data_IF_124397267182
#
_entry.id   IF_124397267182
#
_cell.length_a   1.000
_cell.length_b   1.000
_cell.length_c   1.000
_cell.angle_alpha   90.00
_cell.angle_beta   90.00
_cell.angle_gamma   90.00
#
_symmetry.space_group_name_H-M   'P 1'
#
loop_
_entity.id
_entity.type
_entity.pdbx_description
1 polymer ?
#
# COMPACT_ATOMS: atom_id res chain seq x y z
N UNK A 1 -5.22 31.56 -12.32
CA UNK A 1 -3.83 30.92 -12.00
C UNK A 1 -3.92 29.33 -11.79
N UNK A 2 -4.49 28.47 -12.89
CA UNK A 2 -4.51 27.04 -12.78
C UNK A 2 -3.03 26.26 -12.30
N UNK A 3 -2.59 26.48 -11.08
CA UNK A 3 -1.54 25.49 -10.35
C UNK A 3 -2.29 24.40 -10.89
N UNK A 4 -1.67 23.67 -11.71
CA UNK A 4 -1.63 21.81 -12.03
C UNK A 4 -1.11 21.56 -11.11
N UNK A 5 -2.00 20.86 -10.15
CA UNK A 5 -1.50 19.74 -9.07
C UNK A 5 -0.48 19.07 -9.32
N UNK A 6 0.62 19.41 -8.76
CA UNK A 6 1.72 18.66 -9.53
C UNK A 6 2.19 17.42 -8.31
N UNK A 7 0.50 16.59 -7.88
CA UNK A 7 0.53 15.59 -7.44
C UNK A 7 0.32 14.19 -7.94
N UNK A 8 0.40 13.28 -7.82
CA UNK A 8 0.20 11.87 -8.17
C UNK A 8 -0.01 10.58 -7.37
N UNK A 9 -0.77 9.78 -7.33
CA UNK A 9 -0.68 8.38 -6.90
C UNK A 9 -0.01 7.79 -7.82
N UNK A 10 0.67 6.71 -7.03
CA UNK A 10 1.22 5.54 -7.35
C UNK A 10 1.00 4.65 -6.57
N UNK A 11 0.69 3.26 -7.32
CA UNK A 11 0.61 1.63 -6.50
C UNK A 11 1.79 0.92 -7.18
N UNK A 12 3.07 0.45 -6.04
CA UNK A 12 4.03 -0.33 -5.59
C UNK A 12 3.91 -1.96 -5.39
N UNK A 13 3.16 -2.13 -6.08
CA UNK A 13 2.32 -3.77 -5.77
C UNK A 13 3.07 -4.25 -6.08
N UNK A 14 3.62 -4.24 -7.00
CA UNK A 14 4.90 -5.10 -7.86
C UNK A 14 6.26 -5.27 -7.48
N UNK A 15 6.59 -3.83 -6.64
CA UNK A 15 8.08 -3.91 -6.04
C UNK A 15 8.22 -4.05 -4.24
N UNK A 16 7.35 -3.67 -3.49
CA UNK A 16 7.83 -4.25 -2.09
C UNK A 16 6.17 -5.05 -1.86
N UNK A 17 5.44 -5.15 -2.97
CA UNK A 17 4.33 -5.94 -2.22
C UNK A 17 3.04 -5.14 -1.32
N UNK A 18 3.20 -3.95 -1.58
CA UNK A 18 2.39 -3.10 -0.71
C UNK A 18 1.49 -2.56 -1.80
N UNK A 19 -0.02 -2.45 -1.66
CA UNK A 19 -0.92 -2.20 -2.17
C UNK A 19 -1.51 -0.74 -1.95
N UNK A 20 -0.59 -0.15 -1.31
CA UNK A 20 -0.94 1.28 -0.59
C UNK A 20 -0.65 2.51 -1.89
N UNK A 21 -1.63 3.37 -2.29
CA UNK A 21 -1.41 4.44 -2.60
C UNK A 21 -0.29 5.54 -2.44
N UNK A 22 1.16 5.46 -3.12
CA UNK A 22 1.70 6.61 -2.76
C UNK A 22 1.77 7.62 -3.31
N UNK A 23 1.53 8.90 -2.70
CA UNK A 23 1.94 10.27 -3.27
C UNK A 23 3.31 10.48 -3.71
N UNK A 24 3.08 11.11 -4.62
CA UNK A 24 4.33 11.23 -5.57
C UNK A 24 4.27 12.87 -6.00
N UNK A 25 5.18 13.85 -5.61
CA UNK A 25 5.16 15.37 -5.96
C UNK A 25 5.95 15.90 -7.14
N UNK A 26 5.65 16.25 -8.20
CA UNK A 26 6.80 17.11 -9.20
C UNK A 26 7.54 18.53 -8.66
N UNK A 27 8.55 17.90 -8.88
CA UNK A 27 9.74 19.45 -8.73
C UNK A 27 8.83 20.77 -9.04
N UNK A 28 9.75 21.33 -7.92
CA UNK A 28 8.69 23.01 -7.37
C UNK A 28 8.37 23.75 -8.50
N UNK A 29 9.80 23.74 -9.13
CA UNK A 29 10.17 24.64 -10.54
C UNK A 29 9.32 24.41 -11.25
N UNK A 30 9.00 23.04 -11.70
CA UNK A 30 8.43 22.62 -12.76
C UNK A 30 6.53 23.23 -12.83
N UNK A 31 6.21 23.20 -11.30
CA UNK A 31 4.92 23.03 -11.19
C UNK A 31 4.58 24.56 -11.57
N UNK A 32 5.72 26.01 -10.95
CA UNK A 32 4.89 26.99 -11.82
C UNK A 32 5.06 27.34 -13.38
N UNK A 33 5.05 26.15 -13.94
CA UNK A 33 5.27 26.78 -15.57
C UNK A 33 3.11 26.72 -16.15
N UNK A 34 3.31 27.70 -16.81
CA UNK A 34 2.03 28.08 -16.88
C UNK A 34 1.13 27.49 -18.15
N UNK A 35 2.31 26.08 -19.06
CA UNK A 35 1.99 25.47 -19.83
C UNK A 35 2.85 24.13 -20.28
N UNK A 36 2.45 22.89 -20.39
CA UNK A 36 3.38 21.78 -20.72
C UNK A 36 4.46 21.76 -21.80
N UNK A 37 3.86 22.72 -22.76
CA UNK A 37 4.62 22.97 -23.26
C UNK A 37 5.97 23.86 -23.14
N UNK A 38 5.88 24.30 -22.49
CA UNK A 38 7.61 24.95 -21.54
C UNK A 38 8.22 24.24 -21.06
N UNK A 39 7.73 23.04 -20.44
CA UNK A 39 8.83 22.00 -20.05
C UNK A 39 9.81 21.50 -20.90
N UNK A 40 9.64 21.25 -22.01
CA UNK A 40 10.56 21.15 -23.53
C UNK A 40 11.39 22.28 -24.09
N UNK A 41 11.19 23.00 -23.34
CA UNK A 41 12.24 24.44 -23.66
C UNK A 41 12.90 24.83 -22.31
N UNK A 42 12.89 23.84 -21.37
CA UNK A 42 14.10 24.28 -19.94
C UNK A 42 15.43 23.49 -20.81
N UNK A 43 16.36 24.02 -20.56
CA UNK A 43 17.59 23.93 -19.90
C UNK A 43 17.50 23.27 -18.79
N UNK A 44 17.67 22.26 -17.87
CA UNK A 44 18.00 21.32 -16.62
C UNK A 44 18.87 20.96 -16.90
N UNK A 45 19.69 20.34 -15.63
CA UNK A 45 20.85 18.67 -15.56
C UNK A 45 19.98 18.14 -13.85
N UNK A 46 19.87 16.81 -13.93
CA UNK A 46 20.09 16.09 -13.29
C UNK A 46 21.03 15.37 -12.72
N UNK A 47 21.71 15.44 -11.83
CA UNK A 47 22.36 14.75 -11.10
C UNK A 47 21.77 13.85 -10.41
N UNK A 48 21.81 12.64 -10.48
CA UNK A 48 21.72 11.23 -9.61
C UNK A 48 22.82 10.40 -8.95
N UNK A 49 22.47 9.82 -7.99
CA UNK A 49 23.51 8.81 -7.66
C UNK A 49 23.39 7.37 -8.12
N UNK A 50 24.40 6.51 -8.28
CA UNK A 50 24.75 5.55 -9.06
C UNK A 50 23.19 4.26 -8.59
N UNK A 51 22.90 3.62 -9.47
CA UNK A 51 22.07 2.57 -9.01
C UNK A 51 22.42 1.58 -7.66
N UNK A 52 21.24 1.84 -6.56
CA UNK A 52 21.64 1.29 -5.35
C UNK A 52 20.50 0.14 -5.29
N UNK A 53 20.45 -0.81 -4.27
CA UNK A 53 19.24 -1.81 -4.11
C UNK A 53 17.91 -1.61 -3.47
N UNK A 54 18.80 -0.54 -2.37
CA UNK A 54 17.33 -0.15 -1.66
C UNK A 54 16.15 0.51 -3.03
N UNK A 55 14.91 0.46 -2.15
CA UNK A 55 13.77 0.87 -3.27
C UNK A 55 13.10 2.31 -2.20
N UNK A 56 13.74 2.46 -1.39
CA UNK A 56 13.19 3.24 -0.20
C UNK A 56 14.02 4.72 0.03
N UNK A 57 15.20 5.12 -0.71
CA UNK A 57 15.89 5.84 -0.89
C UNK A 57 16.36 6.54 -2.12
N UNK A 58 16.19 7.34 -2.50
CA UNK A 58 16.33 8.13 -3.75
C UNK A 58 17.10 9.55 -3.19
N UNK A 59 18.58 10.14 -3.56
CA UNK A 59 18.91 11.21 -3.80
C UNK A 59 19.56 11.56 -5.03
N UNK A 60 19.32 12.94 -5.11
CA UNK A 60 19.63 13.83 -6.59
C UNK A 60 19.35 15.01 -6.48
N UNK A 61 19.67 15.67 -7.40
CA UNK A 61 20.17 17.05 -7.58
C UNK A 61 19.24 17.73 -8.83
N UNK A 62 18.15 18.34 -8.83
CA UNK A 62 17.61 18.85 -10.08
C UNK A 62 18.38 20.42 -10.33
N UNK A 63 18.89 21.32 -11.39
CA UNK A 63 19.55 21.93 -11.61
C UNK A 63 19.02 23.07 -12.65
N UNK A 64 18.17 23.91 -12.63
CA UNK A 64 17.43 24.55 -13.84
C UNK A 64 18.17 25.77 -14.29
N UNK A 65 18.89 25.92 -15.42
CA UNK A 65 20.23 26.93 -16.00
C UNK A 65 19.06 27.93 -16.80
N UNK A 66 18.30 27.77 -16.95
CA UNK A 66 17.23 28.89 -17.51
C UNK A 66 16.88 30.24 -17.04
N UNK A 67 17.39 30.25 -15.43
CA UNK A 67 16.62 31.23 -14.63
C UNK A 67 18.09 31.76 -14.23
N UNK A 68 18.33 33.06 -13.99
CA UNK A 68 19.31 33.81 -13.17
C UNK A 68 18.52 34.39 -11.72
N UNK A 69 18.68 34.05 -10.48
CA UNK A 69 19.87 33.02 -10.41
C UNK A 69 19.19 31.33 -10.58
N UNK A 70 20.60 30.28 -10.46
CA UNK A 70 20.11 29.18 -10.78
C UNK A 70 20.02 28.29 -9.94
N UNK A 71 18.01 28.12 -10.03
CA UNK A 71 17.15 27.23 -9.11
C UNK A 71 17.96 25.90 -9.06
N UNK A 72 18.59 25.49 -7.97
CA UNK A 72 18.33 24.27 -7.34
C UNK A 72 17.64 23.21 -6.44
N UNK A 73 17.08 22.48 -6.49
CA UNK A 73 16.09 21.54 -5.69
C UNK A 73 16.63 20.11 -5.53
N UNK A 74 16.55 19.89 -4.64
CA UNK A 74 17.12 18.21 -3.73
C UNK A 74 15.78 17.77 -4.30
N UNK A 75 15.94 16.25 -4.78
CA UNK A 75 15.49 15.45 -5.30
C UNK A 75 15.25 14.31 -4.52
N UNK A 76 14.32 13.64 -3.62
CA UNK A 76 14.36 12.75 -2.70
C UNK A 76 13.24 11.74 -3.68
N UNK A 77 12.89 10.48 -2.60
CA UNK A 77 11.80 9.47 -2.78
C UNK A 77 10.77 10.01 -3.94
N UNK A 78 10.26 10.93 -2.70
CA UNK A 78 8.48 11.38 -3.52
C UNK A 78 8.36 12.62 -4.79
N UNK A 79 9.81 12.60 -5.32
CA UNK A 79 10.07 12.93 -6.27
C UNK A 79 10.08 12.09 -7.77
N UNK A 80 10.06 10.74 -7.29
CA UNK A 80 10.54 9.54 -7.93
C UNK A 80 9.84 8.51 -8.19
N UNK A 81 9.52 7.84 -10.10
CA UNK A 81 8.58 6.89 -10.43
C UNK A 81 9.49 5.53 -10.37
N UNK A 82 9.41 4.48 -9.64
CA UNK A 82 9.96 3.46 -9.76
C UNK A 82 9.26 2.52 -11.13
N UNK A 83 10.39 1.65 -12.15
CA UNK A 83 9.79 0.94 -12.96
C UNK A 83 9.05 0.24 -12.72
N UNK A 84 7.80 0.08 -13.66
CA UNK A 84 6.87 -0.99 -12.91
C UNK A 84 6.00 -0.65 -11.94
N UNK A 85 5.87 0.65 -11.72
CA UNK A 85 4.56 1.51 -11.07
C UNK A 85 3.24 1.12 -11.59
N UNK A 86 1.99 1.30 -10.94
CA UNK A 86 0.92 1.60 -11.31
C UNK A 86 0.55 3.38 -11.20
N UNK A 87 0.47 3.95 -12.14
CA UNK A 87 -0.21 5.11 -12.27
C UNK A 87 -1.76 5.19 -11.83
N UNK A 88 -2.17 6.13 -10.82
CA UNK A 88 -3.45 6.02 -10.64
C UNK A 88 -4.66 6.73 -11.45
N UNK A 89 -4.42 8.24 -11.88
CA UNK A 89 -5.49 8.89 -12.31
C UNK A 89 -4.22 10.22 -12.76
N UNK A 90 -4.77 10.37 -14.13
CA UNK A 90 -3.72 11.69 -14.76
C UNK A 90 -2.44 11.45 -15.58
N UNK A 91 -1.96 12.16 -16.29
CA UNK A 91 -0.97 11.74 -16.84
C UNK A 91 0.47 12.79 -16.20
N UNK A 92 1.56 11.50 -16.74
CA UNK A 92 2.70 12.08 -15.76
C UNK A 92 3.74 12.27 -16.66
N UNK A 93 4.36 13.56 -16.54
CA UNK A 93 5.65 13.69 -17.30
C UNK A 93 6.81 13.45 -16.72
N UNK A 94 7.60 12.68 -16.76
CA UNK A 94 9.12 13.04 -16.30
C UNK A 94 10.26 12.23 -17.44
N UNK A 95 11.45 12.44 -15.88
CA UNK A 95 12.82 12.40 -17.04
C UNK A 95 13.37 10.90 -16.68
N UNK A 96 13.81 10.39 -17.46
CA UNK A 96 14.14 8.69 -17.38
C UNK A 96 15.64 8.82 -16.96
N UNK A 97 15.94 8.49 -15.45
CA UNK A 97 17.36 8.26 -15.04
C UNK A 97 17.80 7.25 -14.90
N UNK A 98 16.97 5.76 -14.61
CA UNK A 98 17.63 4.31 -15.37
C UNK A 98 17.01 3.85 -16.09
N UNK A 99 17.85 2.96 -16.59
CA UNK A 99 17.51 1.90 -17.88
C UNK A 99 17.68 0.57 -17.64
N UNK A 100 16.50 -0.47 -18.15
CA UNK A 100 17.25 -1.89 -18.14
C UNK A 100 17.77 -2.51 -16.96
N UNK A 101 18.47 -2.93 -16.84
CA UNK A 101 19.61 -3.89 -15.52
C UNK A 101 19.94 -2.66 -14.25
N UNK A 102 19.81 -1.38 -14.75
CA UNK A 102 19.48 -0.26 -13.42
C UNK A 102 18.75 -0.22 -12.60
N UNK A 103 17.46 -0.81 -13.76
CA UNK A 103 16.43 -0.28 -12.68
C UNK A 103 15.91 -1.02 -11.28
N UNK A 104 15.41 -0.60 -10.51
CA UNK A 104 15.65 -1.51 -9.20
C UNK A 104 14.64 -2.98 -9.06
N UNK A 105 13.51 -2.93 -9.46
CA UNK A 105 13.01 -3.80 -9.90
C UNK A 105 13.92 -4.74 -10.60
N UNK A 106 14.46 -4.97 -11.77
CA UNK A 106 15.74 -5.94 -12.37
C UNK A 106 16.89 -6.17 -10.95
N UNK A 107 17.55 -5.20 -10.46
CA UNK A 107 18.51 -5.47 -9.65
C UNK A 107 18.10 -6.24 -8.18
N UNK A 108 17.22 -6.29 -7.92
CA UNK A 108 16.13 -7.43 -7.09
C UNK A 108 15.58 -8.37 -7.63
N UNK A 109 15.65 -8.79 -8.84
CA UNK A 109 14.98 -10.20 -9.24
C UNK A 109 16.36 -10.50 -9.44
N UNK A 110 16.34 -11.76 -8.86
CA UNK A 110 17.38 -13.26 -8.73
C UNK A 110 17.36 -13.83 -10.23
N UNK A 111 18.49 -14.46 -10.81
CA UNK A 111 18.35 -14.95 -11.95
C UNK A 111 17.57 -16.69 -11.83
N UNK A 112 16.55 -16.80 -12.89
CA UNK A 112 15.78 -18.00 -12.83
C UNK A 112 17.16 -19.21 -12.67
N UNK A 113 16.53 -20.01 -11.44
CA UNK A 113 17.29 -21.14 -10.73
C UNK A 113 16.79 -22.63 -11.55
N UNK A 114 17.29 -23.31 -12.43
CA UNK A 114 15.96 -24.71 -12.24
C UNK A 114 16.33 -25.41 -10.53
N UNK A 115 14.82 -25.34 -10.48
CA UNK A 115 14.70 -25.95 -8.68
C UNK A 115 14.77 -27.84 -8.86
N UNK A 116 15.66 -28.44 -7.97
CA UNK A 116 16.05 -29.93 -8.68
C UNK A 116 15.83 -30.43 -6.84
N UNK A 117 15.01 -31.76 -6.63
CA UNK A 117 14.46 -31.81 -5.60
C UNK A 117 15.48 -33.01 -4.99
N UNK A 118 15.25 -32.84 -3.30
CA UNK A 118 15.85 -33.86 -2.55
C UNK A 118 15.84 -35.64 -2.95
N UNK A 119 15.29 -35.97 -3.70
CA UNK A 119 14.60 -37.05 -4.03
C UNK A 119 15.66 -37.62 -5.29
N UNK A 120 16.18 -36.66 -6.35
CA UNK A 120 16.93 -36.53 -7.20
C UNK A 120 18.22 -36.62 -6.49
N UNK A 121 18.23 -35.70 -5.75
CA UNK A 121 19.77 -36.40 -4.85
C UNK A 121 19.81 -37.57 -4.19
N UNK A 122 18.92 -38.15 -3.92
CA UNK A 122 18.72 -39.43 -3.43
C UNK A 122 18.57 -40.49 -4.01
N UNK A 123 18.71 -40.49 -5.17
CA UNK A 123 18.45 -41.14 -6.65
C UNK A 123 20.02 -41.16 -7.12
N UNK A 124 20.56 -40.26 -7.10
CA UNK A 124 21.90 -39.90 -7.36
C UNK A 124 22.80 -40.74 -6.43
N UNK A 125 22.40 -40.26 -5.27
CA UNK A 125 23.16 -41.03 -3.81
C UNK A 125 22.91 -42.70 -4.14
N UNK A 126 21.86 -43.02 -4.42
CA UNK A 126 21.54 -44.56 -4.71
C UNK A 126 22.35 -45.11 -6.04
N UNK A 127 22.24 -44.22 -7.21
CA UNK A 127 22.92 -44.57 -8.66
C UNK A 127 24.31 -44.45 -8.48
N UNK A 128 25.48 -43.92 -7.59
CA UNK A 128 26.52 -43.82 -7.38
C UNK A 128 27.05 -45.16 -6.75
N UNK A 129 25.91 -45.81 -5.42
CA UNK A 129 26.34 -46.80 -4.84
C UNK A 129 26.11 -48.02 -5.54
N UNK A 130 25.38 -48.40 -6.34
CA UNK A 130 25.00 -49.07 -7.33
C UNK A 130 26.18 -49.44 -8.37
N UNK A 131 26.45 -47.90 -8.77
CA UNK A 131 27.92 -48.13 -9.86
C UNK A 131 29.17 -48.55 -9.48
N UNK A 132 29.62 -48.83 -8.05
CA UNK A 132 30.57 -48.72 -7.35
C UNK A 132 30.29 -50.30 -7.10
N UNK A 133 29.32 -50.70 -6.54
CA UNK A 133 29.00 -52.07 -6.64
C UNK A 133 29.42 -53.07 -7.38
N UNK A 134 28.57 -52.58 -8.98
CA UNK A 134 28.59 -53.30 -10.46
C UNK A 134 30.44 -53.24 -10.72
N UNK A 135 31.06 -52.26 -10.07
CA UNK A 135 32.66 -52.28 -10.46
C UNK A 135 32.92 -53.29 -9.67
N UNK A 136 32.73 -53.29 -8.24
CA UNK A 136 33.78 -54.24 -7.62
C UNK A 136 32.81 -55.40 -8.34
N UNK A 137 31.69 -55.98 -8.50
CA UNK A 137 31.11 -57.28 -8.54
C UNK A 137 32.02 -57.44 -10.09
N UNK A 138 32.02 -56.80 -11.11
CA UNK A 138 32.97 -56.84 -11.46
C UNK A 138 34.88 -57.17 -11.63
N UNK A 139 35.43 -56.54 -11.08
CA UNK A 139 36.45 -56.97 -10.20
C UNK A 139 36.55 -58.23 -9.70
N UNK A 140 35.99 -58.55 -8.79
CA UNK A 140 35.58 -59.85 -8.32
C UNK A 140 35.34 -61.19 -9.61
N UNK A 141 34.82 -61.09 -10.42
CA UNK A 141 34.06 -62.05 -11.50
C UNK A 141 35.53 -62.06 -12.40
N UNK A 142 36.54 -61.23 -12.46
CA UNK A 142 37.90 -61.11 -12.60
C UNK A 142 39.50 -61.67 -12.27
N UNK A 143 39.15 -61.73 -10.90
CA UNK A 143 39.79 -62.35 -9.83
C UNK A 143 39.30 -63.78 -10.23
N UNK A 144 37.71 -64.22 -10.01
CA UNK A 144 37.68 -65.79 -10.09
C UNK A 144 38.04 -65.95 -11.11
N UNK A 145 37.84 -65.57 -12.26
CA UNK A 145 38.96 -66.30 -13.61
C UNK A 145 40.45 -65.82 -13.63
N UNK A 146 41.10 -65.67 -12.48
CA UNK A 146 42.61 -66.31 -12.35
C UNK A 146 43.39 -65.14 -13.15
N UNK A 147 43.04 -63.56 -13.76
CA UNK A 147 43.33 -63.12 -14.50
C UNK A 147 44.17 -63.26 -15.39
N UNK A 148 43.59 -64.49 -16.08
CA UNK A 148 44.20 -65.34 -17.61
C UNK A 148 43.38 -64.08 -18.49
N UNK A 149 45.21 -63.94 -19.22
CA UNK A 149 44.84 -63.35 -20.46
C UNK A 149 44.91 -61.46 -20.65
N UNK A 150 43.99 -60.96 -21.36
CA UNK A 150 43.50 -60.00 -21.40
C UNK A 150 42.85 -59.01 -20.52
N UNK A 151 43.36 -59.04 -18.98
CA UNK A 151 42.25 -59.18 -17.79
C UNK A 151 41.83 -57.90 -17.63
N UNK A 152 42.14 -56.98 -18.79
CA UNK A 152 41.67 -55.60 -18.59
C UNK A 152 40.02 -55.55 -19.51
N UNK A 153 40.31 -56.37 -20.66
CA UNK A 153 39.04 -56.69 -22.20
C UNK A 153 38.15 -57.60 -21.27
N UNK A 154 38.29 -58.72 -20.45
CA UNK A 154 37.48 -59.46 -19.23
C UNK A 154 36.62 -57.97 -18.58
N UNK A 155 37.35 -57.23 -18.23
CA UNK A 155 36.86 -56.45 -17.19
C UNK A 155 36.02 -55.69 -17.42
N UNK A 156 35.40 -54.91 -18.37
CA UNK A 156 34.97 -54.27 -19.49
C UNK A 156 33.93 -55.10 -19.91
N UNK A 157 34.03 -56.38 -20.36
CA UNK A 157 33.21 -57.36 -20.59
C UNK A 157 32.71 -57.80 -19.43
N UNK A 158 32.41 -57.99 -18.21
CA UNK A 158 31.67 -57.65 -17.01
C UNK A 158 31.06 -56.69 -17.05
N UNK A 159 31.48 -55.28 -17.03
CA UNK A 159 30.80 -54.29 -16.32
C UNK A 159 29.99 -53.91 -17.67
N UNK A 160 29.70 -54.29 -18.78
CA UNK A 160 28.74 -54.25 -20.03
C UNK A 160 27.77 -55.67 -19.64
N UNK A 161 28.02 -56.55 -19.38
CA UNK A 161 27.31 -57.70 -18.77
C UNK A 161 26.39 -57.34 -17.76
N UNK A 162 27.21 -56.53 -16.04
CA UNK A 162 26.19 -56.11 -15.40
C UNK A 162 25.98 -55.01 -15.61
N UNK A 163 25.64 -54.04 -16.62
CA UNK A 163 25.07 -52.68 -16.66
C UNK A 163 23.77 -53.11 -16.66
N UNK A 164 22.97 -53.78 -16.75
CA UNK A 164 21.68 -53.80 -16.51
C UNK A 164 20.92 -53.57 -15.22
N UNK A 165 22.26 -53.48 -14.05
CA UNK A 165 22.11 -52.82 -12.79
C UNK A 165 21.88 -51.72 -12.24
N UNK A 166 21.65 -50.84 -12.94
CA UNK A 166 21.73 -49.43 -13.42
C UNK A 166 20.26 -49.21 -14.81
N UNK A 167 19.25 -49.21 -13.66
CA UNK A 167 17.82 -49.36 -15.10
C UNK A 167 18.02 -48.21 -15.54
N UNK A 168 18.54 -47.91 -17.35
CA UNK A 168 18.61 -46.60 -17.89
C UNK A 168 16.93 -46.07 -17.48
N UNK A 169 15.59 -46.95 -17.35
CA UNK A 169 14.22 -46.53 -17.38
C UNK A 169 14.19 -45.49 -16.26
N UNK A 170 14.63 -45.65 -15.40
CA UNK A 170 14.65 -45.17 -13.70
C UNK A 170 14.14 -43.36 -13.76
N UNK A 171 15.12 -42.96 -15.01
CA UNK A 171 14.79 -41.17 -14.91
C UNK A 171 13.83 -41.09 -15.57
N UNK A 172 13.42 -41.92 -16.79
CA UNK A 172 12.52 -41.72 -17.90
C UNK A 172 11.08 -41.36 -16.88
N UNK A 173 11.43 -42.94 -16.23
CA UNK A 173 9.72 -43.34 -15.31
C UNK A 173 9.69 -42.13 -14.37
N UNK A 174 10.39 -41.60 -13.63
CA UNK A 174 10.61 -40.52 -12.72
C UNK A 174 9.79 -38.93 -13.39
N UNK A 175 10.32 -38.99 -14.25
CA UNK A 175 10.66 -37.53 -15.20
C UNK A 175 8.76 -37.74 -15.75
N UNK A 176 8.43 -38.87 -16.45
CA UNK A 176 6.72 -39.09 -17.05
C UNK A 176 6.00 -39.24 -15.52
N UNK A 177 6.57 -39.28 -14.22
CA UNK A 177 5.26 -39.86 -12.98
C UNK A 177 5.39 -38.45 -12.71
N UNK A 178 6.69 -37.12 -13.14
CA UNK A 178 6.49 -36.41 -12.19
C UNK A 178 5.70 -35.20 -13.20
N UNK A 179 5.58 -35.39 -14.38
CA UNK A 179 5.44 -34.78 -15.36
C UNK A 179 3.35 -35.10 -15.12
N UNK A 180 2.77 -36.26 -14.83
CA UNK A 180 1.72 -36.93 -14.76
C UNK A 180 1.32 -35.92 -13.51
N UNK A 181 1.93 -36.06 -12.48
CA UNK A 181 1.40 -35.27 -11.02
C UNK A 181 1.37 -34.00 -11.46
N UNK A 182 2.16 -33.40 -11.77
CA UNK A 182 2.13 -32.04 -12.45
C UNK A 182 0.61 -31.43 -13.28
N UNK A 183 0.51 -32.58 -14.56
CA UNK A 183 -1.16 -32.55 -14.93
C UNK A 183 -2.20 -32.75 -13.79
N UNK A 184 -1.92 -33.65 -13.11
CA UNK A 184 -3.06 -34.16 -12.49
C UNK A 184 -3.68 -32.68 -10.81
N UNK A 185 -2.36 -31.94 -10.78
CA UNK A 185 -2.52 -30.96 -9.59
C UNK A 185 -3.06 -29.55 -11.04
N UNK A 186 -2.98 -29.70 -11.64
CA UNK A 186 -3.68 -28.46 -12.63
C UNK A 186 -4.69 -28.16 -12.99
N UNK A 187 -5.46 -29.86 -12.97
CA UNK A 187 -6.56 -30.33 -13.35
C UNK A 187 -7.53 -30.55 -12.13
N UNK A 188 -6.99 -30.41 -10.75
CA UNK A 188 -7.89 -30.56 -9.23
C UNK A 188 -9.60 -29.64 -9.74
N UNK A 189 -10.18 -30.37 -9.12
CA UNK A 189 -11.27 -29.27 -9.23
C UNK A 189 -11.60 -28.87 -7.86
N UNK A 190 -11.23 -29.22 -6.84
CA UNK A 190 -10.69 -28.98 -5.57
C UNK A 190 -10.08 -27.62 -5.50
N UNK A 191 -9.11 -27.46 -5.97
CA UNK A 191 -8.66 -26.22 -6.04
C UNK A 191 -8.42 -25.78 -7.63
N UNK A 192 -8.97 -24.74 -7.80
CA UNK A 192 -9.37 -23.94 -9.09
C UNK A 192 -8.44 -23.13 -9.10
N UNK A 193 -7.94 -23.05 -10.54
CA UNK A 193 -7.41 -21.66 -11.13
C UNK A 193 -5.53 -22.41 -10.22
N UNK A 194 -5.19 -23.63 -9.92
CA UNK A 194 -4.12 -23.65 -10.26
C UNK A 194 -3.26 -24.02 -11.34
N UNK A 195 -1.96 -23.27 -11.29
CA UNK A 195 -1.29 -23.37 -12.65
C UNK A 195 0.04 -24.04 -12.10
N UNK A 196 0.71 -25.39 -12.45
CA UNK A 196 1.96 -25.80 -11.95
C UNK A 196 3.34 -24.79 -13.23
N UNK A 197 3.85 -24.34 -12.78
CA UNK A 197 4.79 -23.61 -13.25
C UNK A 197 6.37 -24.06 -13.16
N UNK A 198 6.02 -25.47 -12.33
CA UNK A 198 7.86 -26.28 -12.46
C UNK A 198 7.60 -27.83 -12.43
N UNK A 199 7.53 -28.70 -13.03
CA UNK A 199 7.07 -30.22 -13.25
C UNK A 199 8.17 -30.85 -12.74
N UNK A 200 9.44 -30.36 -11.85
CA UNK A 200 10.57 -30.99 -11.49
C UNK A 200 10.80 -31.39 -10.41
N UNK A 201 9.45 -30.77 -9.05
CA UNK A 201 9.70 -30.99 -7.68
C UNK A 201 8.43 -31.10 -7.38
N UNK A 202 6.94 -32.10 -8.35
CA UNK A 202 5.78 -31.97 -7.08
C UNK A 202 5.70 -32.94 -5.94
N UNK A 203 6.86 -33.79 -6.15
CA UNK A 203 6.99 -34.49 -4.93
C UNK A 203 7.59 -33.94 -3.53
N UNK A 204 7.69 -32.92 -3.27
CA UNK A 204 8.82 -31.82 -2.37
C UNK A 204 7.47 -31.13 -1.62
N UNK A 205 6.52 -31.39 -2.02
CA UNK A 205 5.27 -30.80 -1.89
C UNK A 205 5.33 -32.02 -0.79
N UNK A 206 5.17 -33.03 -0.48
CA UNK A 206 4.58 -33.84 0.26
C UNK A 206 5.61 -33.85 1.55
N UNK A 207 6.72 -33.68 1.32
CA UNK A 207 8.12 -33.49 2.19
C UNK A 207 8.41 -31.97 3.02
N UNK A 208 7.51 -30.97 3.04
CA UNK A 208 7.07 -29.88 3.67
C UNK A 208 7.25 -29.80 5.13
N UNK A 209 8.37 -29.49 5.97
CA UNK A 209 8.17 -29.03 7.04
C UNK A 209 7.73 -27.22 8.07
N UNK A 210 8.47 -26.92 7.14
CA UNK A 210 8.11 -25.07 7.38
C UNK A 210 7.19 -24.47 6.15
N UNK A 211 5.96 -23.90 6.45
CA UNK A 211 5.63 -23.28 5.66
C UNK A 211 5.68 -21.99 6.22
N UNK A 212 6.68 -21.02 5.10
CA UNK A 212 6.90 -19.53 5.80
C UNK A 212 5.53 -18.87 4.66
N UNK A 213 4.50 -18.35 5.32
CA UNK A 213 3.62 -17.78 5.23
C UNK A 213 3.88 -15.96 4.93
N UNK A 214 3.49 -15.34 3.92
CA UNK A 214 3.33 -13.80 3.96
C UNK A 214 2.08 -13.69 4.50
N UNK A 215 2.30 -11.98 5.39
CA UNK A 215 0.88 -11.51 6.00
C UNK A 215 -0.45 -11.15 4.81
N UNK A 216 0.47 -10.31 4.26
CA UNK A 216 -0.24 -9.50 3.31
C UNK A 216 -0.53 -9.93 2.17
N UNK A 217 -1.95 -9.86 1.56
CA UNK A 217 -1.90 -10.50 0.40
C UNK A 217 -1.83 -11.83 0.60
N UNK A 218 -1.11 -12.96 0.93
CA UNK A 218 -1.40 -14.57 1.35
C UNK A 218 -2.73 -14.43 2.67
N UNK A 219 -2.29 -14.04 3.87
CA UNK A 219 -3.26 -14.63 4.79
C UNK A 219 -4.35 -13.69 5.06
N UNK A 220 -4.23 -12.17 4.53
CA UNK A 220 -4.78 -11.03 5.00
C UNK A 220 -5.53 -10.61 3.22
N UNK A 221 -6.60 -10.41 3.24
CA UNK A 221 -7.48 -9.85 1.91
C UNK A 221 -7.17 -8.27 1.93
N UNK A 222 -6.58 -7.41 1.63
CA UNK A 222 -6.33 -6.37 1.75
C UNK A 222 -7.78 -5.50 1.16
N UNK A 223 -8.27 -5.57 2.20
CA UNK A 223 -10.34 -5.14 2.62
C UNK A 223 -9.85 -4.87 3.98
N UNK A 224 -9.59 -3.17 4.33
CA UNK A 224 -9.59 -2.84 5.74
C UNK A 224 -11.34 -2.17 5.84
N UNK A 225 -12.07 -2.90 6.44
CA UNK A 225 -13.44 -2.41 7.21
C UNK A 225 -13.77 -2.03 8.92
N UNK A 226 -14.11 -0.88 8.71
CA UNK A 226 -14.15 -0.01 10.29
C UNK A 226 -15.53 -1.17 10.79
N UNK A 227 -14.83 -1.66 12.19
CA UNK A 227 -15.71 -2.22 12.65
C UNK A 227 -16.76 -1.42 14.59
N UNK A 228 -15.62 -0.90 14.92
CA UNK A 228 -16.41 -0.80 16.42
C UNK A 228 -15.41 0.56 16.40
N UNK A 229 -16.52 1.75 17.40
CA UNK A 229 -16.28 2.90 17.51
C UNK A 229 -16.29 2.54 19.58
N UNK A 230 -15.17 3.25 19.93
CA UNK A 230 -15.05 3.67 21.57
C UNK A 230 -15.50 5.04 21.69
N UNK A 231 -15.98 5.26 22.66
CA UNK A 231 -16.12 6.43 23.20
C UNK A 231 -16.53 6.74 24.59
N UNK A 232 -15.52 7.07 25.25
CA UNK A 232 -15.12 6.90 26.78
C UNK A 232 -15.72 5.24 27.38
N UNK A 233 -16.83 5.51 28.08
CA UNK A 233 -17.84 4.10 28.51
C UNK A 233 -18.14 3.54 27.32
N UNK A 234 -18.54 4.14 26.42
CA UNK A 234 -19.91 3.31 25.43
C UNK A 234 -18.91 3.29 24.04
N UNK A 235 -19.32 1.61 23.42
CA UNK A 235 -18.99 1.06 22.71
C UNK A 235 -20.25 1.19 21.48
N UNK A 236 -19.98 1.22 20.51
CA UNK A 236 -20.29 1.23 18.83
C UNK A 236 -19.90 0.55 17.91
N UNK A 237 -20.66 -0.97 17.93
CA UNK A 237 -20.39 -1.60 16.84
C UNK A 237 -21.33 -1.63 15.52
N UNK A 238 -21.23 -2.48 14.85
CA UNK A 238 -21.76 -2.71 13.78
C UNK A 238 -23.78 -2.46 14.25
N UNK A 239 -23.57 -3.20 15.01
CA UNK A 239 -25.25 -3.02 15.31
C UNK A 239 -25.79 -1.81 15.63
N UNK A 240 -25.34 -0.85 16.14
CA UNK A 240 -25.48 0.50 16.69
C UNK A 240 -25.04 1.77 15.60
N UNK A 241 -24.70 1.54 14.54
CA UNK A 241 -24.62 2.53 14.06
C UNK A 241 -25.63 3.27 13.33
N UNK A 242 -27.00 3.09 12.89
CA UNK A 242 -28.31 3.89 12.96
C UNK A 242 -28.11 4.53 13.99
N UNK A 243 -27.79 4.55 15.34
CA UNK A 243 -27.75 5.84 16.82
C UNK A 243 -26.58 6.39 16.14
N UNK A 244 -25.61 6.48 15.71
CA UNK A 244 -24.52 7.59 15.63
C UNK A 244 -25.29 7.82 13.91
N UNK A 245 -25.69 7.63 13.09
CA UNK A 245 -26.20 8.16 12.05
C UNK A 245 -27.37 9.11 12.43
N UNK A 246 -28.09 9.30 13.34
CA UNK A 246 -29.27 9.90 13.63
C UNK A 246 -28.90 11.23 14.33
N UNK A 247 -28.27 10.78 15.77
CA UNK A 247 -27.18 11.70 16.53
C UNK A 247 -26.91 12.66 15.22
N UNK A 248 -25.94 12.68 14.03
CA UNK A 248 -25.03 13.18 13.46
C UNK A 248 -26.35 13.92 12.27
N UNK A 249 -27.24 13.36 11.84
CA UNK A 249 -28.44 14.10 11.53
C UNK A 249 -28.68 15.27 12.07
N UNK A 250 -29.34 14.66 13.62
CA UNK A 250 -29.79 15.78 14.82
C UNK A 250 -28.73 17.22 14.62
N UNK A 251 -27.55 16.63 14.96
CA UNK A 251 -26.89 18.27 14.83
C UNK A 251 -26.85 18.87 13.87
N UNK A 252 -26.81 18.26 12.80
CA UNK A 252 -26.61 18.98 11.79
C UNK A 252 -28.11 19.76 11.54
N UNK A 253 -29.35 19.30 11.96
CA UNK A 253 -30.24 19.78 11.25
C UNK A 253 -30.50 21.27 12.29
N UNK A 254 -29.81 20.88 13.30
CA UNK A 254 -29.74 21.99 14.33
C UNK A 254 -28.72 23.29 13.58
N UNK A 255 -29.28 23.71 12.85
CA UNK A 255 -28.42 25.12 12.01
C UNK A 255 -27.38 26.44 13.42
N UNK A 256 -26.58 26.41 12.74
CA UNK A 256 -26.09 27.17 13.86
C UNK A 256 -26.42 28.22 14.66
N UNK A 257 -27.09 28.34 16.15
CA UNK A 257 -26.87 29.21 16.81
C UNK A 257 -26.47 30.25 16.70
N UNK A 258 -27.37 31.35 15.99
CA UNK A 258 -27.12 32.97 16.29
C UNK A 258 -26.96 33.47 17.97
N UNK A 259 -26.10 34.30 17.66
CA UNK A 259 -25.89 34.59 18.90
C UNK A 259 -26.84 35.96 19.63
N UNK A 260 -28.04 35.60 20.47
CA UNK A 260 -29.11 36.51 20.30
C UNK A 260 -28.64 37.82 21.23
N UNK A 261 -28.81 38.63 19.92
CA UNK A 261 -28.35 40.53 20.18
C UNK A 261 -29.55 40.73 20.58
N UNK A 262 -29.52 41.40 22.32
CA UNK A 262 -30.24 42.48 23.22
C UNK A 262 -29.74 42.57 24.16
N UNK A 263 -29.61 43.98 24.10
CA UNK A 263 -29.86 44.99 25.36
C UNK A 263 -28.00 45.46 26.01
N UNK A 264 -27.69 46.52 25.43
CA UNK A 264 -26.50 47.86 25.97
C UNK A 264 -27.21 48.86 26.32
N UNK A 265 -26.90 48.70 28.08
CA UNK A 265 -26.78 50.04 28.48
C UNK A 265 -25.76 50.37 29.49
N UNK A 266 -24.82 51.18 29.54
CA UNK A 266 -23.36 50.68 29.94
C UNK A 266 -23.41 51.28 31.35
N UNK A 267 -22.01 51.42 31.97
CA UNK A 267 -21.75 51.96 32.66
C UNK A 267 -20.50 51.41 34.02
N UNK A 268 -19.66 51.39 33.77
CA UNK A 268 -18.29 51.16 34.92
C UNK A 268 -17.42 50.49 35.17
N UNK A 269 -16.30 50.24 34.97
CA UNK A 269 -15.45 50.03 35.64
C UNK A 269 -14.13 48.36 35.70
N UNK A 270 -13.73 47.66 35.19
CA UNK A 270 -12.85 46.33 35.07
C UNK A 270 -12.36 46.51 36.69
N UNK A 271 -12.85 46.07 37.69
CA UNK A 271 -12.18 45.13 38.66
C UNK A 271 -11.68 43.84 38.44
N UNK A 272 -10.72 43.62 38.31
CA UNK A 272 -9.69 42.02 38.75
C UNK A 272 -10.29 41.19 39.63
N UNK A 273 -11.29 40.15 39.54
CA UNK A 273 -11.76 39.31 40.35
C UNK A 273 -10.56 38.27 39.87
N UNK A 274 -10.19 37.23 41.04
CA UNK A 274 -9.46 36.02 40.04
C UNK A 274 -10.24 35.08 39.90
N UNK A 275 -10.05 33.99 38.52
CA UNK A 275 -11.05 33.00 37.83
C UNK A 275 -10.66 31.64 39.23
N UNK A 276 -11.71 31.74 39.60
CA UNK A 276 -12.10 30.17 40.42
C UNK A 276 -12.67 28.74 39.27
N UNK A 277 -11.71 27.97 39.44
CA UNK A 277 -12.29 27.36 38.70
C UNK A 277 -13.08 26.28 39.09
N UNK A 278 -14.42 26.49 38.03
CA UNK A 278 -15.34 26.01 38.13
C UNK A 278 -15.61 24.71 37.39
N UNK A 279 -16.29 23.27 37.60
CA UNK A 279 -15.95 22.37 37.01
C UNK A 279 -16.59 22.48 35.20
N UNK A 280 -16.33 22.04 34.73
CA UNK A 280 -16.19 21.75 33.10
C UNK A 280 -18.06 21.51 32.56
N UNK A 281 -18.78 22.08 31.62
CA UNK A 281 -20.15 21.53 31.50
C UNK A 281 -19.67 19.98 30.91
N UNK A 282 -20.38 19.18 31.13
CA UNK A 282 -20.83 18.03 30.38
C UNK A 282 -21.32 17.92 29.32
N UNK A 283 -20.45 18.14 28.01
CA UNK A 283 -20.51 17.88 26.93
C UNK A 283 -21.52 16.43 26.66
N UNK A 284 -23.40 16.97 26.30
CA UNK A 284 -24.15 15.51 25.98
C UNK A 284 -23.05 14.56 24.88
N UNK A 285 -23.95 13.92 25.11
CA UNK A 285 -23.40 12.23 24.17
C UNK A 285 -22.98 12.48 22.64
N UNK A 286 -24.13 13.15 22.15
CA UNK A 286 -24.63 13.81 21.08
C UNK A 286 -23.79 14.43 20.41
N UNK A 287 -22.98 15.24 21.30
CA UNK A 287 -22.40 16.54 21.10
C UNK A 287 -20.97 15.93 20.89
N UNK A 288 -20.34 14.99 21.78
CA UNK A 288 -19.40 13.75 21.86
C UNK A 288 -19.09 13.23 20.53
N UNK A 289 -20.04 12.47 19.89
CA UNK A 289 -19.83 11.23 18.95
C UNK A 289 -19.79 12.42 18.04
N UNK A 290 -20.86 13.17 17.33
CA UNK A 290 -20.31 14.93 17.04
C UNK A 290 -18.87 14.88 16.65
N UNK A 291 -18.50 15.68 17.57
CA UNK A 291 -17.22 16.11 17.22
C UNK A 291 -16.05 14.59 17.26
N UNK A 292 -16.38 13.23 17.82
CA UNK A 292 -15.14 11.90 17.26
C UNK A 292 -15.48 11.59 15.46
N UNK A 293 -16.90 12.10 15.21
CA UNK A 293 -17.18 11.83 13.91
C UNK A 293 -16.24 12.47 12.99
N UNK A 294 -16.71 14.19 13.62
CA UNK A 294 -16.10 15.32 12.54
C UNK A 294 -14.16 15.08 12.73
N UNK A 295 -13.80 14.77 13.61
CA UNK A 295 -12.74 14.63 13.68
C UNK A 295 -12.01 13.24 12.71
N UNK A 296 -12.40 12.02 13.08
CA UNK A 296 -12.20 11.14 11.82
C UNK A 296 -12.50 11.49 9.99
N UNK A 297 -13.62 12.49 10.11
CA UNK A 297 -13.65 12.74 8.82
C UNK A 297 -12.50 13.69 8.04
N UNK A 298 -12.05 14.44 9.15
CA UNK A 298 -11.13 15.50 8.78
C UNK A 298 -9.63 15.03 9.06
N UNK A 299 -9.40 13.90 9.79
CA UNK A 299 -8.03 14.12 10.25
C UNK A 299 -7.44 12.75 9.29
N UNK A 300 -7.44 12.89 7.99
CA UNK A 300 -7.00 11.57 7.12
C UNK A 300 -5.92 12.45 5.81
N UNK A 301 -5.75 11.56 4.69
CA UNK A 301 -5.02 11.92 3.86
C UNK A 301 -5.82 11.74 2.16
N UNK A 302 -7.05 11.02 2.65
CA UNK A 302 -7.80 10.37 1.56
C UNK A 302 -8.26 11.45 0.14
N UNK A 303 -7.67 10.94 -0.86
CA UNK A 303 -8.32 12.04 -1.85
C UNK A 303 -9.63 11.25 -2.26
N UNK A 304 -10.76 12.00 -2.60
CA UNK A 304 -11.82 11.04 -3.38
C UNK A 304 -11.59 11.59 -5.08
N UNK A 305 -11.69 10.34 -6.21
CA UNK A 305 -11.22 10.63 -7.38
C UNK A 305 -12.70 9.97 -8.28
N UNK A 306 -13.40 10.43 -9.02
CA UNK A 306 -14.46 11.10 -9.35
C UNK A 306 -13.88 10.05 -10.74
N UNK A 307 -14.45 8.68 -11.20
CA UNK A 307 -14.31 8.58 -12.79
C UNK A 307 -15.37 9.05 -13.44
N UNK A 308 -15.12 9.33 -14.48
CA UNK A 308 -16.31 9.24 -15.67
C UNK A 308 -16.18 8.33 -16.17
N UNK A 309 -17.76 7.67 -16.75
CA UNK A 309 -17.88 6.54 -16.94
C UNK A 309 -18.46 7.25 -18.20
N UNK A 310 -17.37 6.94 -19.47
CA UNK A 310 -17.82 7.07 -21.01
C UNK A 310 -19.16 6.72 -20.93
N UNK A 311 -20.05 7.66 -20.72
CA UNK A 311 -21.56 7.48 -21.03
C UNK A 311 -21.72 7.10 -22.52
N UNK A 312 -22.84 6.23 -22.82
CA UNK A 312 -23.20 5.22 -24.16
C UNK A 312 -23.42 6.20 -25.24
N UNK A 313 -23.21 7.89 -25.17
CA UNK A 313 -23.55 8.33 -25.95
C UNK A 313 -22.48 9.44 -26.02
N UNK A 314 -21.64 9.86 -27.33
CA UNK A 314 -20.15 10.31 -27.10
C UNK A 314 -20.80 11.40 -27.65
N UNK A 315 -20.83 12.54 -26.40
CA UNK A 315 -20.97 13.90 -26.49
C UNK A 315 -19.44 14.70 -25.22
N UNK A 316 -19.45 15.58 -26.24
CA UNK A 316 -17.92 16.02 -25.84
C UNK A 316 -17.76 16.62 -24.64
N UNK A 317 -16.86 16.59 -23.81
CA UNK A 317 -16.03 17.20 -22.40
C UNK A 317 -16.62 18.43 -21.83
N UNK A 318 -17.95 18.28 -20.81
CA UNK A 318 -17.72 19.29 -20.11
C UNK A 318 -16.91 20.06 -19.31
N UNK A 319 -16.38 21.15 -19.09
CA UNK A 319 -15.35 21.73 -18.57
C UNK A 319 -15.46 21.22 -17.20
N UNK A 320 -14.33 21.19 -15.95
CA UNK A 320 -14.25 21.06 -15.06
C UNK A 320 -15.15 21.33 -13.45
N UNK A 321 -15.76 22.46 -14.16
CA UNK A 321 -16.12 23.57 -13.35
C UNK A 321 -17.87 23.16 -13.33
N UNK A 322 -18.73 22.04 -13.56
CA UNK A 322 -19.95 21.26 -13.29
C UNK A 322 -20.13 20.14 -12.90
N UNK A 323 -18.65 19.51 -11.99
CA UNK A 323 -19.01 18.83 -11.33
C UNK A 323 -20.16 18.02 -10.78
N UNK A 324 -21.53 17.96 -11.21
CA UNK A 324 -22.39 16.83 -10.25
C UNK A 324 -21.76 16.06 -9.53
N UNK A 325 -21.42 16.42 -8.22
CA UNK A 325 -21.73 15.65 -7.19
C UNK A 325 -22.32 14.56 -6.66
N UNK A 326 -22.59 13.45 -7.82
CA UNK A 326 -23.52 12.27 -7.48
C UNK A 326 -22.50 11.45 -7.14
N UNK A 327 -23.21 10.85 -5.82
CA UNK A 327 -22.49 10.08 -5.12
C UNK A 327 -22.00 8.58 -5.91
N UNK A 328 -22.30 8.35 -6.85
CA UNK A 328 -22.47 7.13 -7.64
C UNK A 328 -20.76 6.51 -8.48
N UNK A 329 -20.50 7.83 -8.60
CA UNK A 329 -19.10 7.53 -9.27
C UNK A 329 -17.77 7.58 -8.32
N UNK A 330 -18.03 8.06 -7.36
CA UNK A 330 -16.53 8.07 -6.46
C UNK A 330 -16.08 7.66 -5.37
N UNK A 331 -14.83 7.37 -5.81
CA UNK A 331 -13.91 6.37 -5.16
C UNK A 331 -12.45 7.17 -4.34
N UNK A 332 -12.65 6.46 -3.39
CA UNK A 332 -11.78 7.16 -2.14
C UNK A 332 -10.00 6.86 -2.15
N UNK A 333 -9.07 7.36 -2.37
CA UNK A 333 -7.51 7.16 -2.78
C UNK A 333 -6.87 7.79 -1.35
N UNK A 334 -6.03 6.79 -0.82
CA UNK A 334 -5.29 7.24 0.13
C UNK A 334 -3.95 6.24 0.37
N UNK A 335 -2.97 6.65 1.11
CA UNK A 335 -1.72 5.99 1.27
C UNK A 335 -1.40 4.53 1.86
N UNK A 336 -2.43 4.90 2.66
CA UNK A 336 -2.96 3.58 3.83
C UNK A 336 -4.87 3.13 3.59
N UNK A 337 -4.88 1.62 3.60
CA UNK A 337 -6.23 1.49 3.59
C UNK A 337 -7.47 1.69 4.31
N UNK A 338 -6.28 1.31 5.65
CA UNK A 338 -7.09 1.98 7.01
C UNK A 338 -7.77 3.59 6.97
N UNK A 339 -7.03 4.51 6.31
CA UNK A 339 -8.01 5.91 6.60
C UNK A 339 -9.08 5.48 5.05
N UNK A 340 -8.81 4.87 4.37
CA UNK A 340 -10.20 4.57 3.27
C UNK A 340 -11.04 4.07 3.90
N UNK A 341 -10.72 3.41 5.14
CA UNK A 341 -11.94 2.45 5.49
C UNK A 341 -13.00 3.35 6.63
N UNK A 342 -12.01 4.67 7.57
CA UNK A 342 -12.28 5.38 8.10
C UNK A 342 -13.57 6.62 7.16
N UNK A 343 -13.03 7.09 5.93
CA UNK A 343 -13.59 7.64 5.13
C UNK A 343 -14.76 7.66 4.58
N UNK A 344 -14.89 5.80 4.57
CA UNK A 344 -15.94 4.95 3.98
C UNK A 344 -17.40 5.02 5.10
N UNK A 345 -16.83 4.94 6.54
CA UNK A 345 -17.08 4.54 7.51
C UNK A 345 -18.20 6.01 7.68
N UNK A 346 -17.43 7.37 7.65
CA UNK A 346 -17.76 8.60 8.02
C UNK A 346 -19.21 9.14 6.94
N UNK A 347 -18.78 8.44 5.65
CA UNK A 347 -19.44 8.71 4.80
C UNK A 347 -20.83 7.93 5.08
N UNK A 348 -21.04 6.52 5.22
CA UNK A 348 -21.76 5.86 5.48
C UNK A 348 -22.33 6.43 6.92
N UNK A 349 -22.63 7.03 7.71
CA UNK A 349 -22.77 7.75 8.60
C UNK A 349 -23.34 9.29 8.38
N UNK A 350 -22.90 9.57 6.97
CA UNK A 350 -23.68 10.67 6.54
C UNK A 350 -22.65 12.15 6.60
N UNK A 351 -21.20 12.11 7.10
CA UNK A 351 -20.51 12.44 6.54
C UNK A 351 -19.48 12.39 5.33
N UNK A 352 -20.08 12.92 4.30
CA UNK A 352 -19.10 12.52 3.36
C UNK A 352 -18.06 13.06 2.50
N UNK A 353 -16.94 12.66 2.40
CA UNK A 353 -15.97 13.57 1.86
C UNK A 353 -16.08 13.16 0.42
N UNK A 354 -16.37 15.19 -0.34
CA UNK A 354 -16.20 15.82 -1.20
C UNK A 354 -15.03 16.46 -2.58
N UNK A 355 -14.07 16.84 -1.66
CA UNK A 355 -13.18 17.30 -2.27
C UNK A 355 -12.05 17.50 -1.13
N UNK A 356 -10.94 17.23 -1.46
CA UNK A 356 -9.40 17.69 -0.48
C UNK A 356 -8.20 17.81 -1.71
N UNK A 357 -8.05 18.69 -1.19
CA UNK A 357 -6.96 19.40 -1.97
C UNK A 357 -5.70 19.39 -0.33
N UNK A 358 -4.46 19.74 -0.93
CA UNK A 358 -3.26 19.94 -0.10
C UNK A 358 -3.62 21.28 0.93
N UNK A 359 -4.58 22.19 0.39
CA UNK A 359 -5.01 23.16 1.51
C UNK A 359 -6.33 23.81 1.82
N UNK A 360 -7.10 22.18 1.57
CA UNK A 360 -8.49 22.58 1.60
C UNK A 360 -9.38 21.31 1.74
N UNK A 361 -10.19 20.82 2.25
CA UNK A 361 -11.42 19.97 2.47
C UNK A 361 -12.59 20.66 2.66
N UNK A 362 -13.34 19.78 1.74
CA UNK A 362 -15.10 19.84 1.77
C UNK A 362 -15.74 18.82 2.01
N UNK A 363 -16.41 18.90 3.35
CA UNK A 363 -17.30 17.92 3.45
C UNK A 363 -18.85 18.28 3.27
N UNK A 364 -19.50 17.00 2.65
CA UNK A 364 -21.45 16.88 2.31
C UNK A 364 -21.95 16.35 3.42
N UNK A 365 -22.75 17.01 4.22
CA UNK A 365 -23.64 17.22 5.55
C UNK A 365 -24.52 16.49 5.20
N UNK A 366 -25.31 15.19 6.00
CA UNK A 366 -26.49 15.13 5.81
C UNK A 366 -27.75 15.70 5.17
N UNK A 367 -27.47 16.69 5.46
CA UNK A 367 -28.50 18.00 4.74
C UNK A 367 -28.29 18.23 3.27
N UNK A 368 -27.47 17.87 2.68
CA UNK A 368 -26.65 18.14 1.32
C UNK A 368 -25.63 18.96 2.04
N UNK A 369 -25.70 20.12 2.94
CA UNK A 369 -24.79 21.15 3.09
C UNK A 369 -23.32 20.79 2.51
N UNK A 370 -22.18 22.42 2.32
CA UNK A 370 -21.23 21.71 1.77
C UNK A 370 -20.49 22.38 2.89
N UNK A 371 -19.43 21.72 4.13
CA UNK A 371 -18.49 22.46 4.76
C UNK A 371 -17.31 22.73 4.25
N UNK A 372 -16.75 23.48 4.64
CA UNK A 372 -15.54 23.72 3.91
C UNK A 372 -14.55 24.01 5.19
N UNK A 373 -13.20 23.48 5.46
CA UNK A 373 -12.66 23.36 5.80
C UNK A 373 -10.85 24.04 5.32
N UNK A 374 -10.36 25.29 5.71
CA UNK A 374 -8.77 25.46 4.99
C UNK A 374 -7.55 24.45 5.85
N UNK A 375 -6.88 23.89 5.32
CA UNK A 375 -5.82 22.94 5.94
C UNK A 375 -4.51 24.15 6.20
N UNK A 376 -4.17 24.43 7.56
CA UNK A 376 -3.19 25.24 7.90
C UNK A 376 -2.30 24.62 8.22
N UNK A 377 -2.26 23.06 8.47
CA UNK A 377 -0.89 22.52 8.03
C UNK A 377 -1.12 20.73 8.41
N UNK A 378 -0.50 20.21 7.73
CA UNK A 378 -0.48 18.56 8.20
C UNK A 378 0.84 18.24 8.73
N UNK A 379 0.24 17.15 9.68
CA UNK A 379 1.71 16.71 10.62
C UNK A 379 1.86 14.87 9.99
N UNK A 380 2.05 15.01 8.69
CA UNK A 380 2.34 13.51 7.93
C UNK A 380 2.47 12.14 8.95
N UNK A 381 1.80 11.24 8.62
CA UNK A 381 1.93 9.90 9.38
C UNK A 381 3.98 9.31 9.50
N UNK A 382 4.62 9.38 10.48
CA UNK A 382 5.62 8.26 10.42
C UNK A 382 5.86 7.39 11.12
N UNK A 383 6.35 6.25 10.98
CA UNK A 383 6.78 4.96 11.36
C UNK A 383 7.43 4.70 13.02
N UNK A 384 8.33 6.43 13.10
CA UNK A 384 8.78 6.47 14.47
C UNK A 384 7.93 7.46 15.08
N UNK A 385 6.86 8.36 14.37
CA UNK A 385 5.97 9.02 15.70
C UNK A 385 4.56 8.09 15.65
N UNK A 386 4.48 7.28 14.96
CA UNK A 386 2.93 6.63 14.95
C UNK A 386 2.04 6.88 15.50
N UNK A 387 1.97 8.54 14.49
CA UNK A 387 0.77 9.44 14.69
C UNK A 387 0.89 10.73 13.45
N UNK A 388 -0.17 10.55 12.95
CA UNK A 388 -1.06 12.17 12.46
C UNK A 388 -1.85 13.08 12.48
N UNK A 389 -1.21 14.26 12.50
CA UNK A 389 -2.28 15.22 12.87
C UNK A 389 -2.18 16.24 11.82
N UNK A 390 -3.47 17.43 12.43
CA UNK A 390 -3.91 18.29 11.15
C UNK A 390 -4.50 19.93 11.85
N UNK A 391 -3.98 20.92 11.27
CA UNK A 391 -4.57 21.70 11.83
C UNK A 391 -5.81 21.97 10.54
N UNK A 392 -6.96 22.26 10.78
CA UNK A 392 -7.82 23.26 10.14
C UNK A 392 -8.61 23.94 10.80
N UNK A 393 -9.03 24.75 9.77
CA UNK A 393 -9.84 26.26 10.43
C UNK A 393 -11.25 26.08 9.38
N UNK A 394 -12.33 25.87 9.66
CA UNK A 394 -13.30 26.05 9.60
C UNK A 394 -13.68 27.23 8.93
N UNK A 395 -14.45 27.42 7.79
CA UNK A 395 -14.33 28.81 6.72
C UNK A 395 -15.74 29.66 7.58
N UNK A 396 -16.95 28.71 8.40
CA UNK A 396 -17.71 29.19 8.72
C UNK A 396 -18.04 29.75 9.93
N UNK A 397 -17.28 29.28 10.92
CA UNK A 397 -17.08 29.78 12.23
C UNK A 397 -16.03 30.70 12.74
N UNK A 398 -14.78 30.24 11.71
CA UNK A 398 -13.58 30.62 12.01
C UNK A 398 -12.84 29.93 13.19
N UNK A 399 -13.30 28.93 13.19
CA UNK A 399 -12.83 27.83 14.74
C UNK A 399 -11.22 27.18 14.03
N UNK A 400 -10.16 27.26 14.59
CA UNK A 400 -9.32 26.86 14.47
C UNK A 400 -9.29 25.33 15.53
N UNK A 401 -9.01 24.14 14.59
CA UNK A 401 -9.27 22.87 15.39
C UNK A 401 -7.81 21.90 15.07
N UNK A 402 -7.20 21.70 16.35
CA UNK A 402 -6.44 20.48 15.38
C UNK A 402 -6.61 18.93 15.94
N UNK A 403 -6.59 18.36 15.23
CA UNK A 403 -6.46 16.41 15.39
C UNK A 403 -5.58 15.96 15.42
N UNK A 404 -5.53 15.05 15.83
CA UNK A 404 -4.54 14.00 16.27
C UNK A 404 -5.08 12.97 16.04
N UNK A 405 -4.54 11.62 15.06
CA UNK A 405 -4.99 10.44 15.44
C UNK A 405 -3.42 9.25 15.11
N UNK A 406 -3.54 8.45 15.98
CA UNK A 406 -2.43 7.68 16.36
C UNK A 406 -2.36 6.37 16.91
N UNK A 407 -1.34 5.40 17.09
CA UNK A 407 -1.13 4.44 17.94
C UNK A 407 -1.69 4.54 19.25
N UNK A 408 -2.38 3.88 20.32
CA UNK A 408 -2.62 4.01 21.50
C UNK A 408 -1.50 4.21 22.24
N UNK A 409 -0.65 3.54 21.86
CA UNK A 409 0.59 3.83 23.60
C UNK A 409 1.30 5.08 22.44
N UNK A 410 1.37 5.37 21.10
CA UNK A 410 1.74 7.18 21.63
C UNK A 410 1.24 7.59 21.77
N UNK A 411 -0.15 7.95 21.54
CA UNK A 411 -1.41 8.45 22.08
C UNK A 411 -1.73 8.26 23.71
N UNK A 412 -1.12 7.91 24.80
CA UNK A 412 -1.11 7.91 26.13
C UNK A 412 -0.84 8.58 26.46
N UNK A 413 0.93 8.96 25.78
CA UNK A 413 1.84 9.78 26.81
C UNK A 413 0.99 11.03 26.60
N UNK A 414 0.11 11.53 25.81
CA UNK A 414 -0.14 12.85 25.22
C UNK A 414 -1.48 13.61 25.95
N UNK A 415 -2.75 12.25 25.56
CA UNK A 415 -3.59 12.49 25.96
C UNK A 415 -3.81 12.98 28.06
N UNK A 416 -4.86 13.39 28.55
CA UNK A 416 -5.65 13.04 29.96
C UNK A 416 -5.60 12.11 30.00
N UNK A 417 -5.51 11.55 31.47
CA UNK A 417 -5.90 9.90 31.64
C UNK A 417 -7.23 9.82 31.53
N UNK A 418 -7.77 8.38 30.85
CA UNK A 418 -9.13 8.06 30.83
C UNK A 418 -8.75 6.44 31.09
N UNK A 419 -10.28 5.98 31.54
CA UNK A 419 -9.91 4.28 32.30
C UNK A 419 -9.61 3.67 31.00
N UNK A 420 -9.87 4.05 29.52
CA UNK A 420 -9.76 3.18 28.56
C UNK A 420 -7.81 2.65 28.83
N UNK A 421 -7.13 3.99 28.81
CA UNK A 421 -5.89 3.82 28.43
C UNK A 421 -4.85 2.70 29.07
N UNK A 422 -5.52 1.86 30.11
CA UNK A 422 -5.00 1.04 31.43
C UNK A 422 -5.47 -0.35 30.79
N UNK A 423 -6.19 -0.68 30.48
CA UNK A 423 -6.65 -2.60 29.29
C UNK A 423 -5.77 -2.24 27.96
#
# INVERSE_FOLDING_TARGET
MFLVPGACFIRTDQLDGETDWKLKVAVGCTQRLPAVGDLFSISAHVYAQKPQLDIHSFEGNFTRDDCEPQIHESLSIENTLWASTVVASGTVIGVVIYTGKETRSVLNTSFAQNKVGLLDLELNRLTKALFLAQVVLSVVMVALQGFVGPWFRNLFRFVVLFSYIIPISLRVNLDMGKSAYGWMITKDENIPGTVVRTSTIPEELGRLVYLLTDKTGTLTQNEMIFKRLHLGTVSYGTDTMDEIQSHIIQSYAQGPSQPSAGAAAGGATPSRKPQTSGPKIRKSVSSRIHEAVKAIALCHNVTPVYESHPGVNGETESAEADQDFSDDNRTYQASSPDEVALVRWTESVGLTLVNRDLTSLQLKTPSGQILSFHILQIFPFTSESKRMGIIVREESTGEISFYMKGADVAMATIVQYNDWLEE
#
